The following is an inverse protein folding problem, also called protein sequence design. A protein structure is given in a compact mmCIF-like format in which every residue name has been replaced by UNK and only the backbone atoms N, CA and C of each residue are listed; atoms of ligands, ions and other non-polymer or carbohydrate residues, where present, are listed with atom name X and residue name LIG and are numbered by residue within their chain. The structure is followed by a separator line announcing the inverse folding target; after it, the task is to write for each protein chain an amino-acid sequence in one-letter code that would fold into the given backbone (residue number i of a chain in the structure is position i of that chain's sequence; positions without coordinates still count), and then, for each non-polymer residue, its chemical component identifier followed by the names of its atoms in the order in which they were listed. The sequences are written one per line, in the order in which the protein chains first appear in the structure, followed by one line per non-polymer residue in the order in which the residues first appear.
data_IF_499806598363
#
_entry.id   IF_499806598363
#
_cell.length_a   1.000
_cell.length_b   1.000
_cell.length_c   1.000
_cell.angle_alpha   90.00
_cell.angle_beta   90.00
_cell.angle_gamma   90.00
#
_symmetry.space_group_name_H-M   'P 1'
#
loop_
_entity.id
_entity.type
_entity.pdbx_description
1 polymer ?
#
# COMPACT_ATOMS: atom_id res chain seq x y z
N UNK A 1 -3.69 -9.38 26.01
CA UNK A 1 -3.31 -9.77 24.43
C UNK A 1 -2.05 -10.65 24.26
N UNK A 2 -0.65 -10.28 25.50
CA UNK A 2 0.00 -11.42 25.51
C UNK A 2 -0.56 -12.88 25.94
N UNK A 3 -1.59 -12.93 27.08
CA UNK A 3 -1.77 -14.38 26.76
C UNK A 3 -2.50 -14.90 25.88
N UNK A 4 -3.21 -14.48 24.88
CA UNK A 4 -3.52 -14.40 24.16
C UNK A 4 -3.10 -15.63 23.25
N UNK A 5 -2.00 -13.93 22.81
CA UNK A 5 -0.93 -14.91 22.33
C UNK A 5 -0.06 -15.90 22.67
N UNK A 6 0.10 -15.93 23.99
CA UNK A 6 0.62 -17.13 24.65
C UNK A 6 0.14 -18.43 24.85
N UNK A 7 -1.41 -18.48 24.81
CA UNK A 7 -2.23 -19.44 24.77
C UNK A 7 -2.38 -19.90 23.28
N UNK A 8 -2.72 -18.94 22.25
CA UNK A 8 -2.42 -19.32 20.49
C UNK A 8 -1.01 -20.19 20.27
N UNK A 9 0.00 -19.46 21.00
CA UNK A 9 1.48 -20.33 20.54
C UNK A 9 1.13 -21.40 21.23
N UNK A 10 1.13 -22.10 22.40
CA UNK A 10 0.40 -23.08 23.20
C UNK A 10 -0.65 -24.07 22.69
N UNK A 11 -1.34 -23.38 22.95
CA UNK A 11 -2.85 -24.29 22.74
C UNK A 11 -2.80 -24.80 21.05
N UNK A 12 -2.28 -24.12 20.00
CA UNK A 12 -2.24 -24.70 18.85
C UNK A 12 -1.29 -25.39 18.40
N UNK A 13 -1.45 -26.88 17.59
CA UNK A 13 -0.38 -27.29 17.58
C UNK A 13 0.39 -26.42 16.11
N UNK A 14 0.22 -24.98 15.87
CA UNK A 14 0.56 -24.29 15.44
C UNK A 14 2.44 -24.80 14.98
N UNK A 15 3.24 -24.99 15.96
CA UNK A 15 4.16 -25.29 15.10
C UNK A 15 4.61 -26.33 14.25
N UNK A 16 3.54 -27.08 13.94
CA UNK A 16 3.76 -28.45 12.89
C UNK A 16 3.47 -28.20 11.30
N UNK A 17 2.78 -26.81 11.48
CA UNK A 17 2.83 -26.75 10.01
C UNK A 17 2.72 -25.35 9.32
N UNK A 18 3.46 -24.57 10.35
CA UNK A 18 3.62 -22.67 9.74
C UNK A 18 5.16 -23.17 9.17
N UNK A 19 5.44 -22.09 7.86
CA UNK A 19 6.79 -22.05 7.70
C UNK A 19 8.02 -21.80 8.65
N UNK A 20 9.08 -22.34 8.08
CA UNK A 20 10.46 -22.29 8.65
C UNK A 20 11.02 -20.40 9.17
N UNK A 21 10.13 -19.73 8.61
CA UNK A 21 10.21 -18.51 9.29
C UNK A 21 9.28 -18.01 10.14
N UNK A 22 8.51 -18.56 10.97
CA UNK A 22 7.21 -18.44 11.80
C UNK A 22 7.56 -18.42 12.65
N UNK A 23 8.82 -18.94 13.18
CA UNK A 23 9.39 -18.66 14.50
C UNK A 23 10.33 -17.63 14.68
N UNK A 24 10.76 -16.98 13.59
CA UNK A 24 11.69 -15.94 13.45
C UNK A 24 10.57 -13.99 13.48
N UNK A 25 9.28 -14.91 12.81
CA UNK A 25 8.25 -13.82 12.81
C UNK A 25 8.01 -13.71 14.41
N UNK A 26 7.58 -14.60 15.22
CA UNK A 26 7.27 -14.67 16.79
C UNK A 26 8.20 -14.10 17.21
N UNK A 27 9.42 -14.13 17.59
CA UNK A 27 10.63 -13.07 17.65
C UNK A 27 10.64 -12.14 17.57
N UNK A 28 10.71 -11.34 16.16
CA UNK A 28 10.01 -9.92 16.17
C UNK A 28 8.94 -9.54 16.31
N UNK A 29 7.95 -10.31 16.70
CA UNK A 29 6.90 -10.01 17.35
C UNK A 29 7.16 -9.72 18.76
N UNK A 30 7.16 -10.23 19.49
CA UNK A 30 8.13 -10.00 21.24
C UNK A 30 8.84 -9.09 21.29
N UNK A 31 9.94 -8.44 20.36
CA UNK A 31 11.13 -7.57 20.18
C UNK A 31 10.20 -6.67 19.99
N UNK A 32 9.34 -6.18 18.98
CA UNK A 32 7.98 -5.14 18.69
C UNK A 32 7.55 -4.73 20.31
N UNK A 33 7.23 -5.66 21.04
CA UNK A 33 6.17 -5.60 22.42
C UNK A 33 7.22 -4.85 23.17
N UNK A 34 8.45 -5.17 23.24
CA UNK A 34 9.42 -4.56 24.42
C UNK A 34 9.46 -3.79 23.97
N UNK A 35 9.91 -2.93 22.79
CA UNK A 35 10.20 -1.94 22.36
C UNK A 35 9.22 -0.64 23.24
N UNK A 36 8.47 -1.31 23.78
CA UNK A 36 7.51 -0.15 24.65
C UNK A 36 8.81 0.54 25.91
N UNK A 37 10.23 0.07 25.93
CA UNK A 37 10.55 0.64 26.77
C UNK A 37 11.34 1.52 26.23
N UNK A 38 11.13 1.93 24.98
CA UNK A 38 11.62 2.88 24.32
C UNK A 38 10.54 4.51 24.77
N UNK A 39 9.20 3.89 25.03
CA UNK A 39 8.71 5.14 25.95
C UNK A 39 9.16 5.98 27.30
N UNK A 40 10.17 4.90 27.84
CA UNK A 40 10.45 5.93 29.54
C UNK A 40 11.22 6.91 28.95
N UNK A 41 11.76 7.06 27.87
CA UNK A 41 12.67 8.17 27.21
C UNK A 41 12.35 9.52 26.52
N UNK A 42 11.64 8.89 25.48
CA UNK A 42 10.89 9.26 24.27
C UNK A 42 9.97 10.48 24.47
N UNK A 43 9.76 10.88 25.35
CA UNK A 43 8.66 12.09 26.00
C UNK A 43 7.31 11.75 24.98
N UNK A 44 6.97 10.49 24.88
CA UNK A 44 6.11 10.44 23.94
C UNK A 44 4.43 9.47 24.44
N UNK A 45 3.25 9.97 24.34
CA UNK A 45 2.30 9.16 25.23
C UNK A 45 2.51 7.98 24.64
N UNK A 46 2.04 6.70 25.74
CA UNK A 46 1.77 5.15 25.20
C UNK A 46 0.36 5.00 24.80
N UNK A 47 0.10 5.80 24.22
CA UNK A 47 -1.28 5.83 24.02
C UNK A 47 -1.27 6.12 22.28
N UNK A 48 0.39 6.59 21.77
CA UNK A 48 0.91 6.44 20.32
C UNK A 48 1.28 4.86 20.29
N UNK A 49 2.16 3.96 21.10
CA UNK A 49 2.59 2.69 21.22
C UNK A 49 0.97 1.95 21.13
N UNK A 50 -0.04 1.89 21.96
CA UNK A 50 -1.41 1.48 21.70
C UNK A 50 -1.50 1.52 20.22
N UNK A 51 -1.95 2.48 19.75
CA UNK A 51 -2.51 2.99 18.58
C UNK A 51 -1.79 2.14 17.37
N UNK A 52 0.24 2.00 17.31
CA UNK A 52 -0.16 1.45 16.12
C UNK A 52 0.40 -0.18 16.87
N UNK A 53 0.21 -0.70 17.52
CA UNK A 53 -0.16 -2.06 17.95
C UNK A 53 -1.45 -2.31 16.66
N UNK A 54 -1.97 -2.06 16.45
CA UNK A 54 -3.18 -1.82 15.73
C UNK A 54 -3.21 -2.18 14.66
N UNK A 55 -1.89 -1.52 13.84
CA UNK A 55 -1.28 -1.14 12.36
C UNK A 55 -0.51 -2.35 12.16
N UNK A 56 0.57 -2.56 12.88
CA UNK A 56 1.54 -3.40 12.78
C UNK A 56 1.55 -4.52 13.18
N UNK A 57 1.47 -4.57 14.90
CA UNK A 57 1.35 -6.10 15.79
C UNK A 57 0.15 -7.12 14.83
N UNK A 58 -0.83 -6.75 14.38
CA UNK A 58 -2.15 -7.35 14.11
C UNK A 58 -1.95 -7.45 12.91
N UNK A 59 -1.43 -7.14 11.90
CA UNK A 59 -0.93 -8.04 10.34
C UNK A 59 -0.39 -9.68 10.63
N UNK A 60 0.69 -9.20 11.95
CA UNK A 60 1.80 -10.43 12.45
C UNK A 60 1.05 -11.23 12.48
N UNK A 61 -0.21 -10.83 13.55
CA UNK A 61 -1.09 -12.41 14.24
C UNK A 61 -1.17 -13.29 12.86
N UNK A 62 -1.46 -12.70 11.51
CA UNK A 62 -2.01 -13.52 10.76
C UNK A 62 -1.37 -14.46 9.98
N UNK A 63 0.70 -14.28 10.68
CA UNK A 63 1.15 -15.33 9.90
C UNK A 63 1.02 -16.38 10.52
N UNK A 64 0.79 -16.69 12.34
CA UNK A 64 0.62 -17.44 13.04
C UNK A 64 -0.87 -18.70 13.01
N UNK A 65 -2.13 -18.03 12.14
CA UNK A 65 -3.31 -18.63 11.66
C UNK A 65 -2.52 -19.82 10.66
N UNK A 66 -2.71 -20.90 10.62
CA UNK A 66 -2.58 -22.15 10.75
C UNK A 66 -3.20 -22.10 9.33
N UNK A 67 -2.96 -22.30 7.92
CA UNK A 67 -3.63 -22.70 6.46
C UNK A 67 -3.96 -23.82 6.67
N UNK A 68 -4.69 -24.59 6.57
CA UNK A 68 -4.55 -26.27 6.81
C UNK A 68 -4.58 -26.54 5.31
N UNK A 69 -4.62 -25.63 4.60
CA UNK A 69 -4.61 -26.23 2.77
C UNK A 69 -3.88 -24.88 2.37
N UNK A 70 -3.11 -25.56 1.42
CA UNK A 70 -2.75 -24.31 0.46
C UNK A 70 -3.30 -23.41 -0.20
N UNK A 71 -2.82 -21.73 -0.54
CA UNK A 71 -3.41 -20.86 -0.57
C UNK A 71 -3.77 -21.01 -2.14
N UNK A 72 -5.06 -21.25 -2.36
CA UNK A 72 -5.22 -21.46 -3.39
C UNK A 72 -5.54 -19.69 -4.44
N UNK A 73 -4.36 -19.38 -4.82
CA UNK A 73 -3.74 -18.23 -5.45
C UNK A 73 -4.73 -17.76 -6.56
N UNK A 74 -5.50 -18.67 -7.75
CA UNK A 74 -6.54 -18.82 -8.36
C UNK A 74 -7.76 -17.88 -7.76
N UNK A 75 -8.13 -19.11 -6.96
CA UNK A 75 -9.31 -17.86 -5.91
C UNK A 75 -9.18 -16.85 -5.35
N UNK A 76 -8.54 -16.77 -4.68
CA UNK A 76 -7.32 -15.59 -4.15
C UNK A 76 -7.73 -14.16 -4.91
N UNK A 77 -7.02 -14.41 -6.46
CA UNK A 77 -7.24 -13.16 -7.54
C UNK A 77 -8.49 -13.22 -7.76
N UNK A 78 -9.27 -14.00 -8.12
CA UNK A 78 -10.49 -13.91 -8.25
C UNK A 78 -11.47 -13.03 -7.23
N UNK A 79 -11.69 -13.35 -5.91
CA UNK A 79 -11.83 -12.72 -5.26
C UNK A 79 -11.54 -11.08 -4.65
N UNK A 80 -10.25 -11.37 -4.83
CA UNK A 80 -9.66 -9.99 -5.25
C UNK A 80 -10.06 -8.82 -5.98
N UNK A 81 -10.38 -9.35 -6.97
CA UNK A 81 -10.43 -8.75 -8.34
C UNK A 81 -11.55 -8.31 -8.28
N UNK A 82 -12.70 -9.26 -7.93
CA UNK A 82 -14.05 -8.72 -7.47
C UNK A 82 -14.29 -7.36 -6.11
N UNK A 83 -13.54 -7.71 -5.68
CA UNK A 83 -13.61 -7.09 -4.26
C UNK A 83 -13.48 -5.79 -4.12
N UNK A 84 -12.24 -5.54 -4.85
CA UNK A 84 -12.02 -4.28 -5.90
C UNK A 84 -12.69 -3.30 -6.83
N UNK A 85 -13.19 -4.13 -7.61
CA UNK A 85 -14.10 -3.79 -8.53
C UNK A 85 -15.44 -3.80 -7.92
N UNK A 86 -15.59 -4.14 -7.11
CA UNK A 86 -17.13 -3.36 -6.20
C UNK A 86 -16.96 -2.29 -5.27
N UNK A 87 -15.72 -2.39 -4.89
CA UNK A 87 -15.19 -0.85 -4.17
C UNK A 87 -14.85 0.38 -5.46
N UNK A 88 -14.51 -0.04 -6.36
CA UNK A 88 -14.13 0.83 -7.60
C UNK A 88 -15.57 1.64 -7.75
N UNK A 89 -16.36 0.84 -8.11
CA UNK A 89 -18.04 0.90 -8.51
C UNK A 89 -18.75 1.78 -7.42
N UNK A 90 -18.81 1.32 -6.42
CA UNK A 90 -18.81 1.91 -5.14
C UNK A 90 -18.65 3.06 -5.26
N UNK A 91 -17.35 3.24 -4.58
CA UNK A 91 -16.33 4.66 -5.19
C UNK A 91 -16.71 5.57 -6.32
N UNK A 92 -16.84 5.54 -7.42
CA UNK A 92 -17.27 6.36 -8.36
C UNK A 92 -18.69 6.65 -8.13
N UNK A 93 -19.85 5.92 -7.81
CA UNK A 93 -21.02 6.34 -7.52
C UNK A 93 -20.84 7.41 -6.20
N UNK A 94 -20.20 7.06 -5.42
CA UNK A 94 -19.98 8.32 -4.29
C UNK A 94 -19.04 9.66 -4.17
N UNK A 95 -18.64 9.36 -5.54
CA UNK A 95 -17.17 10.45 -6.53
C UNK A 95 -18.33 11.37 -7.37
N UNK A 96 -19.14 11.03 -7.46
CA UNK A 96 -20.08 11.55 -8.74
C UNK A 96 -21.30 12.04 -7.90
N UNK A 97 -21.72 11.33 -6.99
CA UNK A 97 -23.21 11.71 -6.46
C UNK A 97 -23.11 12.50 -5.20
N UNK A 98 -21.59 12.29 -4.27
CA UNK A 98 -21.13 13.46 -3.60
C UNK A 98 -22.36 13.27 -2.02
N UNK A 99 -22.78 12.16 -1.59
CA UNK A 99 -24.01 12.00 -0.76
C UNK A 99 -23.61 12.56 0.67
N UNK A 100 -24.20 13.13 1.46
CA UNK A 100 -23.80 14.00 2.42
C UNK A 100 -22.99 13.15 3.42
N UNK A 101 -23.05 12.03 4.01
CA UNK A 101 -22.06 11.63 4.37
C UNK A 101 -21.23 11.03 3.87
N UNK A 102 -20.94 11.03 2.59
CA UNK A 102 -19.41 10.81 1.98
C UNK A 102 -18.39 12.14 2.18
N UNK A 103 -19.21 13.47 1.85
CA UNK A 103 -18.53 14.56 1.72
C UNK A 103 -18.13 14.55 3.83
N UNK A 104 -19.48 14.34 4.42
CA UNK A 104 -18.64 13.99 5.91
C UNK A 104 -17.37 13.46 6.20
N UNK A 105 -17.38 12.12 5.56
CA UNK A 105 -16.36 11.35 5.60
C UNK A 105 -14.76 11.73 5.53
N UNK A 106 -14.66 12.62 3.88
CA UNK A 106 -13.46 12.84 2.88
C UNK A 106 -13.82 14.07 4.21
N UNK A 107 -14.04 15.05 4.62
CA UNK A 107 -13.35 16.43 5.22
C UNK A 107 -13.05 15.71 6.51
N UNK A 108 -13.23 14.59 7.73
CA UNK A 108 -13.20 13.87 8.82
C UNK A 108 -11.63 13.41 8.45
N UNK A 109 -11.67 12.53 6.98
CA UNK A 109 -10.40 12.29 6.75
C UNK A 109 -9.02 13.60 6.09
N UNK A 110 -9.36 14.50 5.41
CA UNK A 110 -8.97 15.35 5.31
C UNK A 110 -8.32 16.25 6.46
N UNK A 111 -9.13 16.20 8.02
CA UNK A 111 -8.92 17.02 9.23
C UNK A 111 -8.22 15.93 10.05
N UNK A 112 -8.02 14.60 9.60
CA UNK A 112 -7.21 13.83 11.02
C UNK A 112 -6.21 12.92 10.60
N UNK A 113 -6.09 13.31 8.82
CA UNK A 113 -4.71 13.39 8.30
C UNK A 113 -4.35 13.60 7.62
N UNK A 114 -2.64 13.68 7.31
CA UNK A 114 -1.42 14.50 6.04
C UNK A 114 -1.78 14.28 4.95
N UNK A 115 -3.73 14.19 4.04
CA UNK A 115 -4.11 14.48 2.78
C UNK A 115 -4.53 16.00 2.39
N UNK A 116 -3.14 16.97 2.59
CA UNK A 116 -3.42 18.30 2.62
C UNK A 116 -4.72 18.79 2.94
N UNK A 117 -5.25 20.03 2.15
CA UNK A 117 -6.35 20.95 2.29
C UNK A 117 -7.18 20.08 2.04
N UNK A 118 -8.17 20.80 2.65
CA UNK A 118 -9.77 20.05 1.85
C UNK A 118 -10.27 19.93 0.54
N UNK A 119 -9.32 21.05 0.02
CA UNK A 119 -9.47 21.07 -1.46
C UNK A 119 -9.08 20.19 -2.38
N UNK A 120 -7.70 19.78 -2.06
CA UNK A 120 -7.25 18.16 -2.30
C UNK A 120 -7.75 17.15 -2.34
N UNK A 121 -8.16 16.48 -1.25
CA UNK A 121 -8.23 15.24 -0.73
C UNK A 121 -9.85 15.18 -1.67
N UNK A 122 -10.37 16.39 -1.70
CA UNK A 122 -12.09 16.65 -2.50
C UNK A 122 -11.92 15.65 -3.65
N UNK A 123 -10.74 16.46 -4.44
CA UNK A 123 -10.26 16.12 -5.52
C UNK A 123 -9.97 14.87 -6.15
N UNK A 124 -9.33 13.78 -5.03
CA UNK A 124 -9.22 12.80 -4.62
C UNK A 124 -10.14 11.54 -4.76
N UNK A 125 -9.82 10.39 -5.58
CA UNK A 125 -10.70 9.42 -5.97
C UNK A 125 -10.37 8.59 -4.53
N UNK A 126 -11.38 8.69 -3.41
CA UNK A 126 -10.88 7.95 -2.34
C UNK A 126 -11.43 6.68 -1.87
N UNK A 127 -12.81 6.44 -3.11
CA UNK A 127 -13.40 5.36 -2.75
C UNK A 127 -13.74 5.36 -1.13
N UNK A 128 -13.99 3.47 -0.78
CA UNK A 128 -14.50 3.40 0.54
C UNK A 128 -13.19 3.62 1.28
N UNK A 129 -11.76 2.89 0.76
CA UNK A 129 -10.49 2.96 2.08
C UNK A 129 -9.83 3.81 2.09
N UNK A 130 -10.08 5.07 1.20
CA UNK A 130 -8.95 6.40 0.84
C UNK A 130 -8.10 5.92 -0.35
N UNK A 131 -7.49 7.31 -0.48
CA UNK A 131 -6.74 7.57 -1.97
C UNK A 131 -5.78 6.48 -1.87
N UNK A 132 -4.87 6.57 -0.90
CA UNK A 132 -3.49 5.68 -0.97
C UNK A 132 -3.86 4.17 -1.15
N UNK A 133 -4.74 3.92 -0.23
CA UNK A 133 -4.92 2.43 -0.21
C UNK A 133 -5.97 2.01 -1.94
N UNK A 134 -6.50 2.83 -2.16
CA UNK A 134 -7.01 2.29 -3.21
C UNK A 134 -6.44 2.53 -4.54
N UNK A 135 -5.53 3.72 -4.53
CA UNK A 135 -4.97 3.27 -5.50
C UNK A 135 -3.46 2.51 -5.58
N UNK A 136 -2.92 2.04 -4.60
CA UNK A 136 -2.82 0.77 -4.27
C UNK A 136 -2.91 -0.39 -4.52
N UNK A 137 -4.42 -1.05 -4.37
CA UNK A 137 -5.05 -1.96 -4.75
C UNK A 137 -5.34 -1.90 -5.98
N UNK A 138 -5.77 -0.65 -6.86
CA UNK A 138 -6.19 -0.55 -8.26
C UNK A 138 -4.47 -0.47 -9.06
N UNK A 139 -4.09 -0.61 -8.29
CA UNK A 139 -2.23 -1.24 -9.12
C UNK A 139 -2.07 -2.99 -9.06
N UNK A 140 -2.42 -3.34 -7.73
CA UNK A 140 -2.10 -4.78 -7.62
C UNK A 140 -3.51 -5.45 -8.49
N UNK A 141 -4.58 -4.75 -8.88
CA UNK A 141 -5.62 -5.13 -9.48
C UNK A 141 -4.85 -5.30 -11.15
N UNK A 142 -4.36 -4.57 -11.79
CA UNK A 142 -3.01 -3.96 -12.86
C UNK A 142 -2.09 -5.27 -12.74
N UNK A 143 -1.57 -5.10 -11.84
CA UNK A 143 -0.41 -6.50 -12.09
C UNK A 143 -1.31 -7.68 -12.07
N UNK A 144 -2.20 -8.01 -11.21
CA UNK A 144 -2.99 -9.67 -11.20
C UNK A 144 -3.48 -9.80 -13.13
N UNK A 145 -4.25 -8.62 -13.74
CA UNK A 145 -4.60 -8.74 -14.51
C UNK A 145 -3.51 -8.76 -15.77
N UNK A 146 -2.29 -8.22 -15.74
CA UNK A 146 -1.30 -8.40 -16.46
C UNK A 146 -0.53 -9.74 -16.72
N UNK A 147 -0.62 -10.31 -15.54
CA UNK A 147 -0.80 -11.71 -15.53
C UNK A 147 -1.66 -12.61 -16.20
N UNK A 148 -2.50 -12.64 -15.74
CA UNK A 148 -3.37 -13.15 -16.34
C UNK A 148 -3.31 -13.40 -18.05
N UNK A 149 -2.58 -12.25 -18.86
CA UNK A 149 -2.72 -11.98 -20.23
C UNK A 149 -1.56 -12.60 -20.74
N UNK A 150 -0.35 -12.53 -19.35
CA UNK A 150 0.88 -13.16 -19.59
C UNK A 150 1.30 -15.16 -19.58
N UNK A 151 -0.27 -15.80 -19.18
CA UNK A 151 -0.79 -16.62 -19.20
C UNK A 151 -0.94 -17.39 -20.27
N UNK A 152 -0.15 -17.02 -21.62
CA UNK A 152 -0.52 -17.54 -22.85
C UNK A 152 -0.73 -18.94 -23.01
N UNK A 153 -0.97 -19.80 -22.31
CA UNK A 153 -1.80 -21.30 -21.85
C UNK A 153 -3.14 -21.30 -21.88
N UNK A 154 -3.73 -20.13 -21.19
CA UNK A 154 -5.26 -20.16 -20.80
C UNK A 154 -5.90 -19.44 -22.58
N UNK A 155 -6.86 -20.05 -23.01
CA UNK A 155 -7.45 -19.84 -23.96
C UNK A 155 -8.58 -19.05 -23.38
N UNK A 156 -8.74 -17.56 -23.92
CA UNK A 156 -9.78 -16.51 -23.56
C UNK A 156 -10.98 -16.41 -24.57
N UNK A 157 -12.07 -17.10 -23.82
CA UNK A 157 -13.43 -16.57 -24.45
C UNK A 157 -13.59 -14.92 -25.06
N UNK A 158 -13.66 -14.64 -26.44
CA UNK A 158 -14.02 -13.56 -26.47
C UNK A 158 -14.26 -12.46 -25.28
N UNK A 159 -15.61 -13.05 -24.97
CA UNK A 159 -16.53 -12.45 -23.74
C UNK A 159 -15.32 -12.03 -22.21
N UNK A 160 -14.61 -13.32 -22.23
CA UNK A 160 -13.66 -12.75 -21.13
C UNK A 160 -12.94 -12.06 -21.10
N UNK A 161 -12.04 -12.01 -22.46
CA UNK A 161 -11.24 -11.01 -23.13
C UNK A 161 -11.57 -9.64 -22.72
N UNK A 162 -12.87 -9.44 -23.11
CA UNK A 162 -13.30 -7.80 -23.12
C UNK A 162 -13.57 -7.37 -21.44
N UNK A 163 -13.92 -8.50 -20.86
CA UNK A 163 -13.88 -8.32 -19.33
C UNK A 163 -13.09 -7.93 -18.32
N UNK A 164 -11.81 -9.03 -18.60
CA UNK A 164 -10.43 -8.53 -18.11
C UNK A 164 -9.86 -6.95 -19.01
N UNK A 165 -10.74 -6.72 -20.31
CA UNK A 165 -9.82 -5.45 -20.95
C UNK A 165 -10.57 -4.37 -20.13
N UNK A 166 -12.12 -4.34 -19.66
CA UNK A 166 -12.97 -3.64 -18.71
C UNK A 166 -12.30 -3.68 -17.80
N UNK A 167 -12.05 -4.51 -16.69
CA UNK A 167 -11.57 -4.29 -15.68
C UNK A 167 -9.89 -3.66 -15.36
N UNK A 168 -8.95 -3.95 -16.62
CA UNK A 168 -7.68 -3.15 -16.77
C UNK A 168 -8.17 -1.47 -16.60
N UNK A 169 -9.07 -1.33 -17.25
CA UNK A 169 -9.40 0.07 -17.92
C UNK A 169 -9.68 0.81 -16.73
N UNK A 170 -10.61 0.44 -15.81
CA UNK A 170 -11.35 0.72 -14.49
C UNK A 170 -10.43 0.65 -13.44
N UNK A 171 -8.88 -0.08 -13.30
CA UNK A 171 -8.28 -0.17 -12.41
C UNK A 171 -7.21 1.10 -12.79
N UNK A 172 -7.25 1.04 -13.84
CA UNK A 172 -5.95 1.94 -14.47
C UNK A 172 -6.43 3.60 -14.53
N UNK A 173 -7.99 3.85 -14.87
CA UNK A 173 -8.21 5.09 -14.19
C UNK A 173 -8.38 5.17 -12.83
N UNK A 174 -8.76 4.43 -12.10
CA UNK A 174 -8.88 4.56 -10.49
C UNK A 174 -7.26 4.78 -10.36
N UNK A 175 -6.28 4.31 -10.46
CA UNK A 175 -5.22 4.33 -10.00
C UNK A 175 -4.64 6.02 -10.65
N UNK A 176 -5.30 6.54 -11.46
CA UNK A 176 -4.69 7.65 -11.98
C UNK A 176 -6.09 8.55 -11.09
N UNK A 177 -7.33 8.78 -11.17
CA UNK A 177 -8.09 9.40 -10.57
C UNK A 177 -7.94 9.41 -8.97
N UNK A 178 -7.12 8.57 -8.44
CA UNK A 178 -6.53 9.03 -7.01
C UNK A 178 -5.61 9.83 -6.62
N UNK A 179 -5.25 10.27 -7.37
CA UNK A 179 -3.99 11.36 -8.27
C UNK A 179 -2.90 10.98 -6.43
N UNK A 180 -2.54 10.05 -6.67
CA UNK A 180 -1.40 9.42 -5.25
C UNK A 180 0.19 9.17 -6.43
N UNK A 181 0.98 9.87 -6.29
CA UNK A 181 2.10 9.83 -7.08
C UNK A 181 2.93 9.00 -7.68
N UNK A 182 3.02 7.61 -6.42
CA UNK A 182 3.27 6.33 -6.17
C UNK A 182 2.45 5.53 -7.42
N UNK A 183 1.09 5.58 -6.79
CA UNK A 183 -0.16 4.43 -7.46
C UNK A 183 0.38 5.18 -9.09
N UNK A 184 0.22 6.42 -9.67
CA UNK A 184 0.61 6.97 -10.62
C UNK A 184 1.41 6.19 -11.29
N UNK A 185 3.49 6.55 -11.00
CA UNK A 185 4.49 6.13 -11.30
C UNK A 185 4.23 4.37 -11.12
N UNK A 186 3.60 3.62 -11.16
CA UNK A 186 3.91 2.46 -10.22
C UNK A 186 2.63 2.16 -11.55
N UNK A 187 1.71 2.17 -11.90
CA UNK A 187 1.06 2.22 -12.94
C UNK A 187 1.46 1.67 -14.00
N UNK A 188 2.14 2.90 -14.49
CA UNK A 188 2.55 2.88 -15.75
C UNK A 188 4.31 2.10 -15.73
N UNK A 189 4.57 1.87 -14.72
CA UNK A 189 6.00 1.12 -14.81
C UNK A 189 5.66 -0.25 -14.63
N UNK A 190 4.45 -0.80 -14.49
CA UNK A 190 4.58 -2.00 -14.62
C UNK A 190 3.72 -2.46 -15.88
N UNK A 191 3.11 -1.32 -17.03
CA UNK A 191 2.81 -1.67 -18.10
C UNK A 191 4.31 -1.36 -18.83
N UNK A 192 4.87 -0.97 -18.77
CA UNK A 192 6.60 -0.88 -19.10
C UNK A 192 7.51 -2.01 -18.53
N UNK A 193 7.06 -2.16 -17.74
CA UNK A 193 7.84 -3.69 -16.62
C UNK A 193 7.83 -4.86 -17.62
N UNK A 194 6.21 -4.76 -17.71
CA UNK A 194 5.51 -5.94 -19.23
C UNK A 194 6.37 -6.14 -20.08
N UNK A 195 6.60 -5.21 -20.64
CA UNK A 195 7.15 -4.93 -22.13
C UNK A 195 8.61 -5.59 -22.12
N UNK A 196 8.90 -4.64 -21.29
CA UNK A 196 10.71 -4.98 -20.78
C UNK A 196 10.67 -6.76 -20.65
N UNK A 197 10.26 -7.44 -19.81
CA UNK A 197 9.87 -8.64 -19.51
C UNK A 197 9.54 -9.19 -20.48
N UNK A 198 8.88 -8.73 -21.58
CA UNK A 198 8.38 -9.47 -22.90
C UNK A 198 9.17 -9.71 -23.67
N UNK A 199 10.50 -8.95 -23.60
CA UNK A 199 11.11 -9.27 -25.10
C UNK A 199 12.51 -9.92 -23.75
N UNK A 200 12.99 -9.53 -22.85
CA UNK A 200 14.09 -10.11 -22.03
C UNK A 200 13.69 -11.53 -22.09
N UNK A 201 12.58 -12.01 -21.62
CA UNK A 201 12.49 -13.27 -21.29
C UNK A 201 11.48 -14.34 -22.76
N UNK A 202 11.62 -13.74 -23.61
CA UNK A 202 11.18 -13.61 -25.20
C UNK A 202 9.49 -14.15 -24.94
N UNK A 203 8.99 -13.73 -24.25
CA UNK A 203 7.44 -14.33 -23.86
C UNK A 203 6.66 -13.48 -24.99
N UNK A 204 5.95 -14.10 -25.80
CA UNK A 204 4.84 -13.17 -26.69
C UNK A 204 3.80 -12.65 -25.69
N UNK A 205 3.75 -11.31 -25.84
CA UNK A 205 2.86 -10.50 -25.26
C UNK A 205 1.40 -10.62 -26.75
N UNK A 206 0.43 -11.21 -26.10
CA UNK A 206 -1.08 -11.09 -27.06
C UNK A 206 -0.65 -9.50 -27.73
N UNK A 207 -0.48 -9.57 -29.40
CA UNK A 207 -0.68 -8.61 -30.13
C UNK A 207 -1.93 -7.54 -29.70
N UNK A 208 -2.75 -8.03 -29.20
CA UNK A 208 -4.11 -7.20 -29.33
C UNK A 208 -3.95 -6.51 -27.93
N UNK A 209 -3.59 -7.23 -26.61
CA UNK A 209 -3.86 -6.14 -25.76
C UNK A 209 -2.35 -5.23 -25.53
N UNK A 210 -1.06 -5.40 -26.53
CA UNK A 210 -0.19 -4.20 -26.69
C UNK A 210 -0.96 -2.87 -27.66
N UNK A 211 -1.95 -3.58 -28.78
CA UNK A 211 -2.58 -2.38 -29.38
C UNK A 211 -3.33 -1.72 -28.65
N UNK A 212 -4.17 -2.29 -27.49
CA UNK A 212 -5.02 -2.13 -26.66
C UNK A 212 -4.25 -0.94 -25.78
N UNK A 213 -3.41 -1.64 -25.33
CA UNK A 213 -2.86 -0.26 -24.22
C UNK A 213 -2.12 1.14 -25.18
N UNK A 214 -1.66 0.79 -26.29
CA UNK A 214 -1.37 1.92 -27.26
C UNK A 214 -2.75 3.06 -27.11
N UNK A 215 -3.27 2.30 -27.63
CA UNK A 215 -5.10 3.05 -27.84
C UNK A 215 -5.35 3.87 -26.85
N UNK A 216 -5.57 2.87 -25.73
CA UNK A 216 -5.41 3.34 -24.22
C UNK A 216 -4.80 4.77 -23.51
N UNK A 217 -3.36 4.38 -24.02
CA UNK A 217 -2.84 5.57 -23.58
C UNK A 217 -2.92 7.02 -24.53
N UNK A 218 -3.11 6.83 -25.55
CA UNK A 218 -3.27 7.82 -26.81
C UNK A 218 -4.83 8.12 -26.00
N UNK A 219 -5.72 7.63 -25.82
CA UNK A 219 -7.30 7.73 -25.31
C UNK A 219 -6.85 8.85 -23.80
N UNK A 220 -6.32 8.37 -23.16
CA UNK A 220 -6.39 8.89 -22.07
C UNK A 220 -5.62 10.50 -22.09
N UNK A 221 -4.56 10.46 -22.64
CA UNK A 221 -3.63 11.29 -22.95
C UNK A 221 -4.11 12.61 -23.85
N UNK A 222 -4.94 12.28 -24.91
CA UNK A 222 -5.75 13.10 -25.36
C UNK A 222 -7.08 13.52 -24.82
N UNK A 223 -7.53 12.81 -23.84
CA UNK A 223 -9.07 13.25 -23.18
C UNK A 223 -8.06 14.30 -21.73
N UNK A 224 -7.40 14.31 -21.05
CA UNK A 224 -6.35 14.43 -20.40
C UNK A 224 -6.46 16.27 -20.52
N UNK A 225 -5.70 16.26 -22.11
CA UNK A 225 -4.88 17.45 -22.53
C UNK A 225 -6.34 18.42 -23.06
N UNK A 226 -7.14 17.68 -23.58
CA UNK A 226 -8.66 18.46 -23.97
C UNK A 226 -9.86 18.29 -23.44
N UNK A 227 -10.31 17.80 -22.09
CA UNK A 227 -11.53 18.01 -21.55
C UNK A 227 -10.65 18.60 -20.14
N UNK A 228 -9.94 18.19 -19.63
CA UNK A 228 -9.65 18.90 -18.33
C UNK A 228 -8.35 19.43 -18.39
N UNK A 229 -7.93 21.01 -18.53
CA UNK A 229 -7.06 21.06 -18.68
C UNK A 229 -6.78 21.83 -17.18
N UNK A 230 -7.38 22.09 -16.32
CA UNK A 230 -7.40 22.23 -15.19
C UNK A 230 -6.70 21.16 -13.98
N UNK A 231 -7.06 19.93 -14.65
CA UNK A 231 -6.34 18.74 -14.07
C UNK A 231 -5.26 18.44 -14.71
N UNK A 232 -4.49 19.34 -16.09
CA UNK A 232 -3.40 18.86 -16.11
C UNK A 232 -2.30 19.28 -15.50
N UNK A 233 -2.75 20.87 -15.47
CA UNK A 233 -2.79 21.86 -14.54
C UNK A 233 -1.85 20.80 -13.28
N UNK A 234 -2.81 20.60 -12.45
CA UNK A 234 -2.53 19.94 -11.20
C UNK A 234 -2.12 18.29 -11.28
N UNK A 235 -1.76 17.47 -12.61
CA UNK A 235 -0.95 16.63 -12.65
C UNK A 235 0.13 17.28 -13.27
N UNK A 236 0.56 18.10 -13.87
CA UNK A 236 1.88 18.69 -13.97
C UNK A 236 2.63 19.31 -12.65
N UNK A 237 1.43 20.00 -11.86
CA UNK A 237 2.32 20.47 -10.26
C UNK A 237 2.44 18.94 -9.58
N UNK A 238 1.83 17.68 -10.20
CA UNK A 238 2.02 16.54 -9.23
C UNK A 238 3.98 15.86 -9.36
N UNK A 239 3.61 16.45 -10.82
CA UNK A 239 4.60 15.70 -11.53
C UNK A 239 5.89 16.17 -10.85
N UNK A 240 5.73 17.86 -11.27
CA UNK A 240 7.10 18.81 -11.04
C UNK A 240 7.66 18.65 -9.04
N UNK A 241 6.18 18.07 -8.58
CA UNK A 241 6.36 18.15 -6.74
C UNK A 241 7.55 16.36 -6.85
N UNK A 242 7.65 15.55 -7.69
CA UNK A 242 8.20 14.26 -7.17
C UNK A 242 9.83 14.29 -6.68
N UNK A 243 10.32 15.09 -7.04
CA UNK A 243 11.79 15.88 -7.23
C UNK A 243 11.77 16.88 -5.54
N UNK A 244 10.98 17.63 -5.20
CA UNK A 244 11.06 18.31 -3.89
C UNK A 244 10.61 17.17 -2.82
N UNK A 245 9.51 16.33 -2.96
CA UNK A 245 9.14 15.25 -2.05
C UNK A 245 10.57 14.36 -1.68
N UNK A 246 11.13 13.78 -2.89
CA UNK A 246 12.35 13.09 -2.30
C UNK A 246 12.91 13.93 -0.98
N UNK A 247 13.52 15.33 -1.26
CA UNK A 247 13.84 15.84 -0.52
C UNK A 247 13.71 16.47 1.17
N UNK A 248 12.20 16.19 0.72
CA UNK A 248 10.99 16.70 2.13
C UNK A 248 11.83 15.51 2.93
N UNK A 249 11.42 14.18 2.56
CA UNK A 249 11.31 12.67 2.95
C UNK A 249 12.40 12.75 3.28
N UNK A 250 13.53 12.51 2.78
CA UNK A 250 15.40 12.31 3.27
C UNK A 250 15.61 13.25 4.45
N UNK A 251 14.82 14.72 4.62
CA UNK A 251 14.83 15.51 5.23
C UNK A 251 14.19 14.88 6.64
N UNK A 252 12.97 14.26 6.60
CA UNK A 252 11.89 14.05 7.80
C UNK A 252 12.76 12.60 8.11
N UNK A 253 13.52 11.96 7.68
CA UNK A 253 14.12 10.88 8.06
C UNK A 253 15.84 10.89 8.54
N UNK A 254 15.95 11.90 8.19
CA UNK A 254 17.43 12.30 8.95
C UNK A 254 17.02 13.17 10.42
N UNK A 255 15.92 14.10 10.26
CA UNK A 255 15.79 14.63 11.19
C UNK A 255 15.13 13.72 12.86
N UNK A 256 14.57 12.87 11.81
CA UNK A 256 13.95 11.55 12.69
C UNK A 256 14.92 10.90 13.49
N UNK A 257 16.37 10.60 12.86
CA UNK A 257 17.32 9.77 13.14
C UNK A 257 18.20 10.48 14.27
N UNK A 258 18.24 11.88 13.77
CA UNK A 258 18.87 13.06 14.83
C UNK A 258 18.21 12.76 16.21
N UNK A 259 17.14 12.80 16.26
CA UNK A 259 16.12 12.91 17.17
C UNK A 259 15.94 11.65 17.81
N UNK A 260 16.41 10.55 17.54
CA UNK A 260 16.43 9.01 18.28
C UNK A 260 17.40 8.64 19.38
N UNK A 261 16.94 8.63 20.01
CA UNK A 261 17.51 8.77 21.49
C UNK A 261 18.49 7.75 21.64
N UNK A 262 17.89 6.54 20.93
CA UNK A 262 18.76 4.59 20.71
C UNK A 262 18.71 4.54 19.04
N UNK A 263 19.57 4.20 18.75
CA UNK A 263 19.31 3.77 17.59
C UNK A 263 19.87 2.90 17.29
N UNK A 264 20.86 2.07 18.38
CA UNK A 264 20.46 -0.01 18.36
C UNK A 264 19.15 -0.50 18.67
N UNK A 265 18.56 -0.05 19.68
CA UNK A 265 17.33 -0.42 19.99
C UNK A 265 16.00 0.04 20.03
N UNK A 266 16.22 1.28 19.22
CA UNK A 266 15.19 2.38 18.69
C UNK A 266 14.41 2.77 19.70
N UNK A 267 13.55 3.91 19.50
CA UNK A 267 12.74 5.10 20.21
C UNK A 267 11.54 4.38 20.92
N UNK A 268 10.93 2.83 20.49
CA UNK A 268 9.47 2.06 20.74
C UNK A 268 9.11 2.15 19.25
N UNK A 269 8.23 1.48 19.11
CA UNK A 269 7.18 0.93 18.56
C UNK A 269 5.95 2.33 18.44
N UNK A 270 5.79 3.01 17.22
CA UNK A 270 4.96 4.16 16.77
C UNK A 270 5.60 5.70 17.31
N UNK A 271 6.79 5.53 17.56
CA UNK A 271 7.41 6.77 17.75
C UNK A 271 7.66 7.77 16.53
N UNK A 272 8.13 7.33 15.65
CA UNK A 272 8.24 7.84 14.35
C UNK A 272 7.44 7.64 13.03
N UNK A 273 6.22 6.78 13.01
CA UNK A 273 5.22 6.44 12.32
C UNK A 273 4.20 7.89 12.14
N UNK A 274 2.85 6.96 11.03
CA UNK A 274 1.75 8.50 11.47
C UNK A 274 1.18 8.63 12.31
N UNK A 275 1.06 7.56 13.67
CA UNK A 275 0.50 7.71 15.33
C UNK A 275 1.03 8.71 15.57
N UNK A 276 2.34 9.70 15.29
CA UNK A 276 3.03 10.58 16.60
C UNK A 276 2.73 11.92 15.87
N UNK A 277 2.18 11.98 14.67
CA UNK A 277 2.21 13.20 13.84
C UNK A 277 1.87 14.16 14.90
N UNK A 278 0.70 14.19 15.53
CA UNK A 278 0.29 15.05 16.55
C UNK A 278 0.55 15.65 18.03
N UNK A 279 1.95 14.87 17.89
CA UNK A 279 2.99 15.01 19.15
C UNK A 279 4.12 15.69 19.23
N UNK A 280 4.74 15.21 17.38
CA UNK A 280 6.27 15.96 17.40
C UNK A 280 6.14 15.75 15.86
N UNK A 281 7.12 16.81 15.58
CA UNK A 281 7.78 16.92 14.12
C UNK A 281 8.56 15.73 13.73
N UNK A 282 9.26 15.22 14.63
CA UNK A 282 10.42 14.19 14.15
C UNK A 282 9.15 12.69 13.82
N UNK A 283 8.91 13.04 12.35
CA UNK A 283 8.57 11.39 12.12
C UNK A 283 8.94 10.71 10.59
N UNK A 284 8.88 9.96 10.32
CA UNK A 284 8.82 8.94 9.19
C UNK A 284 7.35 8.28 8.55
N UNK A 285 6.76 9.66 7.56
CA UNK A 285 5.54 9.01 7.28
C UNK A 285 5.52 8.33 6.09
N UNK A 286 6.82 7.75 5.03
CA UNK A 286 7.11 7.27 3.90
C UNK A 286 8.32 6.73 4.20
N UNK A 287 8.62 5.27 4.27
CA UNK A 287 9.52 4.51 4.10
C UNK A 287 9.78 3.74 5.22
N UNK A 288 9.32 2.23 4.93
CA UNK A 288 9.00 1.74 6.18
C UNK A 288 9.97 0.94 6.78
N UNK A 289 11.17 0.65 6.05
CA UNK A 289 12.56 0.40 6.81
C UNK A 289 13.58 1.33 7.62
N UNK A 290 12.82 2.55 7.42
CA UNK A 290 13.58 3.93 7.89
C UNK A 290 13.00 3.66 9.46
N UNK A 291 11.68 3.88 9.20
CA UNK A 291 10.80 3.67 10.05
C UNK A 291 10.87 2.08 11.47
N UNK A 292 11.01 1.07 11.03
CA UNK A 292 11.32 0.16 11.60
C UNK A 292 12.70 0.48 12.35
N UNK A 293 13.41 1.05 11.55
CA UNK A 293 15.20 1.59 12.01
C UNK A 293 15.25 2.46 13.18
N UNK A 294 13.68 3.62 12.99
CA UNK A 294 13.88 4.70 13.94
C UNK A 294 13.07 4.31 15.07
N UNK A 295 11.99 3.14 15.60
CA UNK A 295 11.20 2.77 16.31
C UNK A 295 11.82 1.83 16.79
N UNK A 296 12.69 0.38 16.47
CA UNK A 296 13.05 -0.62 16.57
C UNK A 296 14.35 -1.04 16.57
N UNK A 297 15.17 0.28 16.13
CA UNK A 297 17.00 -0.03 15.85
C UNK A 297 17.26 -0.60 14.71
N UNK A 298 18.45 -0.67 15.15
CA UNK A 298 19.29 -1.24 14.06
C UNK A 298 18.90 -2.86 14.24
N UNK A 299 18.98 -3.29 15.60
CA UNK A 299 18.40 -4.49 15.80
C UNK A 299 17.58 -4.77 15.02
N UNK A 300 16.58 -4.19 15.72
CA UNK A 300 14.67 -4.51 14.57
C UNK A 300 14.98 -4.89 13.28
N UNK A 301 15.62 -3.99 12.91
CA UNK A 301 15.79 -3.99 11.14
C UNK A 301 16.80 -5.20 10.88
N UNK A 302 17.62 -5.42 11.35
CA UNK A 302 18.72 -6.57 11.18
C UNK A 302 17.28 -7.65 11.14
N UNK A 303 16.79 -8.03 12.29
CA UNK A 303 15.94 -9.05 12.56
C UNK A 303 14.89 -9.09 10.98
N UNK A 304 14.28 -7.90 10.99
CA UNK A 304 13.21 -7.62 10.09
C UNK A 304 14.12 -8.27 8.58
N UNK A 305 14.87 -7.88 7.94
CA UNK A 305 15.41 -8.40 6.92
C UNK A 305 15.77 -9.96 7.03
N UNK A 306 16.57 -10.45 8.02
CA UNK A 306 16.69 -11.95 8.07
C UNK A 306 15.23 -12.70 8.02
N UNK A 307 14.08 -12.37 8.25
CA UNK A 307 13.03 -13.01 8.11
C UNK A 307 12.71 -12.57 6.68
N UNK A 308 12.47 -11.46 5.86
CA UNK A 308 12.59 -11.29 4.63
C UNK A 308 13.74 -12.26 3.19
N UNK A 309 14.27 -12.29 4.04
CA UNK A 309 15.86 -13.03 3.12
C UNK A 309 15.53 -14.64 3.39
N UNK A 310 14.98 -14.89 4.49
CA UNK A 310 14.89 -16.63 4.72
C UNK A 310 13.59 -17.08 4.52
#
# INVERSE_FOLDING_TARGET
MSFVLLYLYTSCKIIRFASSSAGLVFFFLIYCIFSVQGYFYNELPISVYWAEISTQLLPMIFFFIPFNQEVDKERFYRIFVVAITIAIVLGIYYYIFNPPAYIQYIVKTANTAYEGSIGVSIQRFNSIFGSTIMGSFSVFMIIIIIYRFWDVKKEYSFLSLLLYLLLYIIAFVSAILTAQRSSMALAFFCVVFMYICSILCRKKILKSFTFFNVLLYVVVVTVILTMFQEYFDFFEERIDSIDGAFDERNGQWIDTFKHSENIIFGTGLGSAGHKVLAFTKYHITDGALFKITAECGIVGLIFFLYIIIK
#
